data_IF_341844713655
#
_entry.id   IF_341844713655
#
_cell.length_a   1.000
_cell.length_b   1.000
_cell.length_c   1.000
_cell.angle_alpha   90.00
_cell.angle_beta   90.00
_cell.angle_gamma   90.00
#
_symmetry.space_group_name_H-M   'P 1'
#
loop_
_entity.id
_entity.type
_entity.pdbx_description
1 polymer ?
#
# COMPACT_ATOMS: atom_id res chain seq x y z
N UNK A 1 -9.37 -18.00 1.04
CA UNK A 1 -8.65 -16.74 -0.29
C UNK A 1 -7.32 -16.89 0.34
N UNK A 2 -6.09 -16.02 1.31
CA UNK A 2 -5.01 -15.57 1.43
C UNK A 2 -4.17 -17.13 1.23
N UNK A 3 -5.04 -18.61 1.66
CA UNK A 3 -4.10 -19.30 1.71
C UNK A 3 -4.00 -20.04 0.25
N UNK A 4 -4.96 -20.28 -0.47
CA UNK A 4 -5.15 -20.38 -1.62
C UNK A 4 -4.05 -19.52 -2.88
N UNK A 5 -4.18 -18.13 -2.76
CA UNK A 5 -3.46 -17.06 -3.40
C UNK A 5 -1.65 -17.85 -2.90
N UNK A 6 -1.56 -17.58 -1.75
CA UNK A 6 -0.07 -18.36 -1.48
C UNK A 6 0.30 -19.09 -1.42
N UNK A 7 -0.54 -20.65 -1.70
CA UNK A 7 -0.10 -21.77 -2.05
C UNK A 7 -0.11 -22.07 -3.55
N UNK A 8 -0.73 -21.35 -4.68
CA UNK A 8 -0.65 -21.23 -5.99
C UNK A 8 0.80 -20.39 -6.25
N UNK A 9 1.04 -19.15 -5.38
CA UNK A 9 2.37 -18.53 -5.68
C UNK A 9 1.78 -17.56 -6.92
N UNK A 10 0.89 -17.31 -6.83
CA UNK A 10 0.68 -16.32 -8.01
C UNK A 10 0.99 -15.08 -7.78
N UNK A 11 2.11 -14.53 -6.80
CA UNK A 11 2.96 -13.24 -6.94
C UNK A 11 4.34 -14.08 -6.45
N UNK A 12 5.48 -13.02 -6.87
CA UNK A 12 6.89 -13.67 -6.44
C UNK A 12 7.15 -13.37 -5.35
N UNK A 13 5.74 -12.02 -4.54
CA UNK A 13 6.38 -11.81 -3.12
C UNK A 13 5.14 -12.49 -2.15
N UNK A 14 5.03 -12.48 -0.91
CA UNK A 14 4.03 -12.81 -0.19
C UNK A 14 3.49 -11.56 0.30
N UNK A 15 3.75 -10.59 -0.10
CA UNK A 15 2.83 -9.08 1.01
C UNK A 15 1.83 -8.53 -0.66
N UNK A 16 2.18 -8.54 -1.47
CA UNK A 16 1.22 -8.04 -2.75
C UNK A 16 -0.28 -8.49 -2.60
N UNK A 17 -0.34 -9.93 -2.46
CA UNK A 17 -2.15 -10.04 -2.52
C UNK A 17 -2.44 -9.57 -0.76
N UNK A 18 -1.44 -8.89 0.19
CA UNK A 18 -1.90 -8.79 1.35
C UNK A 18 -2.35 -7.55 1.60
N UNK A 19 -1.91 -6.71 0.38
CA UNK A 19 -1.74 -5.22 -0.06
C UNK A 19 -2.87 -5.34 -0.83
N UNK A 20 -3.58 -5.91 -1.25
CA UNK A 20 -4.29 -5.59 -2.52
C UNK A 20 -5.74 -5.41 -1.49
N UNK A 21 -6.61 -4.34 -2.09
CA UNK A 21 -7.47 -3.52 -1.09
C UNK A 21 -9.05 -4.66 -1.85
N UNK A 22 -9.95 -4.63 -0.85
CA UNK A 22 -10.94 -5.55 -1.43
C UNK A 22 -11.94 -4.25 -2.16
N UNK A 23 -12.57 -4.58 -3.28
CA UNK A 23 -13.46 -3.66 -3.76
C UNK A 23 -15.10 -3.74 -2.66
N UNK A 24 -15.15 -4.81 -2.38
CA UNK A 24 -16.59 -5.15 -1.82
C UNK A 24 -16.28 -6.07 -0.29
N UNK A 25 -17.45 -5.60 0.31
CA UNK A 25 -17.65 -5.94 1.92
C UNK A 25 -16.90 -7.45 2.08
N UNK A 26 -16.08 -7.54 3.18
CA UNK A 26 -15.55 -9.01 3.29
C UNK A 26 -16.71 -10.15 2.87
N UNK A 27 -17.43 -10.20 3.65
CA UNK A 27 -18.39 -11.63 3.91
C UNK A 27 -19.40 -11.75 2.19
N UNK A 28 -19.42 -11.17 1.39
CA UNK A 28 -19.61 -10.91 -0.35
C UNK A 28 -18.23 -11.73 -0.69
N UNK A 29 -16.74 -10.93 -0.59
CA UNK A 29 -15.87 -12.03 -1.32
C UNK A 29 -15.79 -13.35 -0.45
N UNK A 30 -15.93 -13.34 0.65
CA UNK A 30 -15.98 -15.08 1.38
C UNK A 30 -17.37 -15.70 0.68
N UNK A 31 -18.03 -15.36 0.39
CA UNK A 31 -19.12 -16.15 -0.18
C UNK A 31 -18.89 -16.15 -1.75
N UNK A 32 -18.52 -15.14 -2.48
CA UNK A 32 -17.70 -15.80 -3.89
C UNK A 32 -16.60 -16.49 -4.35
N UNK A 33 -16.23 -16.17 -3.02
CA UNK A 33 -15.05 -17.42 -3.26
C UNK A 33 -15.15 -19.17 -2.65
N UNK A 34 -16.17 -19.14 -2.20
CA UNK A 34 -16.68 -20.68 -1.34
C UNK A 34 -16.75 -21.14 -2.58
N UNK A 35 -17.39 -20.70 -4.24
CA UNK A 35 -17.37 -21.43 -4.99
C UNK A 35 -16.33 -21.42 -5.77
N UNK A 36 -15.29 -20.96 -6.18
CA UNK A 36 -13.76 -20.77 -6.76
C UNK A 36 -12.82 -22.18 -6.52
N UNK A 37 -12.60 -22.91 -7.36
CA UNK A 37 -11.55 -24.09 -7.51
C UNK A 37 -10.07 -22.83 -6.91
N UNK A 38 -9.66 -23.49 -5.87
CA UNK A 38 -8.75 -23.32 -5.53
C UNK A 38 -7.23 -24.36 -5.51
N UNK A 39 -7.13 -25.04 -5.80
CA UNK A 39 -6.16 -25.54 -7.00
C UNK A 39 -5.78 -24.81 -8.18
N UNK A 40 -7.07 -24.39 -9.33
CA UNK A 40 -6.96 -23.68 -10.37
C UNK A 40 -6.20 -22.27 -10.13
N UNK A 41 -4.72 -21.71 -10.71
CA UNK A 41 -4.45 -20.48 -10.83
C UNK A 41 -5.41 -19.63 -11.29
N UNK A 42 -5.97 -19.97 -12.56
CA UNK A 42 -6.64 -18.74 -13.45
C UNK A 42 -7.83 -19.08 -12.76
N UNK A 43 -8.29 -19.58 -12.18
CA UNK A 43 -9.45 -19.64 -11.16
C UNK A 43 -9.45 -18.58 -10.14
N UNK A 44 -8.78 -18.68 -9.25
CA UNK A 44 -8.09 -17.83 -8.46
C UNK A 44 -7.94 -16.43 -8.97
N UNK A 45 -7.15 -15.98 -9.82
CA UNK A 45 -6.78 -14.86 -10.25
C UNK A 45 -7.83 -14.22 -10.62
N UNK A 46 -8.86 -14.92 -11.84
CA UNK A 46 -10.03 -14.51 -12.31
C UNK A 46 -10.96 -13.65 -10.73
N UNK A 47 -10.86 -14.54 -9.89
CA UNK A 47 -11.71 -14.29 -8.68
C UNK A 47 -11.02 -12.79 -8.16
N UNK A 48 -9.34 -12.98 -7.76
CA UNK A 48 -8.70 -11.53 -7.30
C UNK A 48 -9.08 -10.25 -8.02
N UNK A 49 -9.08 -10.16 -9.89
CA UNK A 49 -9.35 -9.52 -10.30
C UNK A 49 -10.55 -8.77 -10.32
N UNK A 50 -11.78 -9.63 -10.11
CA UNK A 50 -12.87 -9.28 -9.60
C UNK A 50 -13.05 -8.31 -8.12
N UNK A 51 -13.11 -9.30 -7.45
CA UNK A 51 -12.42 -8.63 -5.73
C UNK A 51 -11.81 -7.39 -5.29
N UNK A 52 -10.89 -8.00 -5.83
CA UNK A 52 -9.62 -7.18 -5.14
C UNK A 52 -9.26 -5.92 -6.07
N UNK A 53 -8.32 -4.68 -5.83
CA UNK A 53 -8.07 -3.61 -6.78
C UNK A 53 -6.63 -3.99 -6.59
N UNK A 54 -6.07 -3.11 -7.23
CA UNK A 54 -4.32 -2.86 -6.93
C UNK A 54 -3.53 -2.42 -6.25
N UNK A 55 -2.65 -2.95 -6.03
CA UNK A 55 -1.97 -2.80 -4.84
C UNK A 55 -1.75 -0.89 -4.70
N UNK A 56 -1.85 -0.30 -4.05
CA UNK A 56 -1.27 1.23 -3.64
C UNK A 56 -2.56 2.26 -4.18
N UNK A 57 -3.55 1.35 -4.88
CA UNK A 57 -4.46 2.24 -5.20
C UNK A 57 -5.21 2.96 -3.80
N UNK A 58 -5.39 2.56 -2.50
CA UNK A 58 -5.88 3.42 -1.21
C UNK A 58 -4.65 4.19 -0.94
N UNK A 59 -4.01 4.33 -1.28
CA UNK A 59 -2.95 5.44 -0.86
C UNK A 59 -3.05 6.83 -2.01
N UNK A 60 -3.10 8.34 -1.52
CA UNK A 60 -2.79 9.25 -2.01
C UNK A 60 -1.48 10.21 -1.56
N UNK A 61 -0.80 11.06 -2.45
CA UNK A 61 0.18 11.58 -2.35
C UNK A 61 -0.79 12.56 -0.84
N UNK A 62 0.37 12.54 -0.23
CA UNK A 62 -0.20 14.10 0.80
C UNK A 62 1.07 14.92 1.62
N UNK A 63 1.13 15.45 1.63
CA UNK A 63 2.07 16.86 1.99
C UNK A 63 1.55 17.37 3.59
N UNK A 64 1.85 16.51 4.52
CA UNK A 64 1.56 16.95 5.86
C UNK A 64 1.91 18.92 5.86
N UNK A 65 0.72 19.46 6.52
CA UNK A 65 0.67 20.97 6.66
C UNK A 65 1.62 21.72 7.45
N UNK A 66 2.56 20.47 8.28
CA UNK A 66 3.61 21.10 8.87
C UNK A 66 5.13 20.64 8.52
N UNK A 67 4.92 20.26 7.26
CA UNK A 67 6.09 20.50 6.26
C UNK A 67 7.20 21.56 6.07
N UNK A 68 8.14 22.00 6.98
CA UNK A 68 9.23 22.41 6.42
C UNK A 68 10.38 22.00 5.78
N UNK A 69 10.60 22.87 4.73
CA UNK A 69 11.41 22.30 3.85
C UNK A 69 13.22 22.63 4.15
N UNK A 70 13.73 23.32 5.25
CA UNK A 70 14.18 24.22 6.24
C UNK A 70 13.77 24.30 7.53
N UNK A 71 13.66 22.85 8.09
CA UNK A 71 13.56 22.79 9.92
C UNK A 71 15.15 23.58 10.56
N UNK A 72 14.42 24.23 11.42
CA UNK A 72 15.79 24.87 12.36
C UNK A 72 16.61 24.08 12.74
N UNK A 73 16.47 22.79 13.54
CA UNK A 73 17.29 21.66 14.32
C UNK A 73 18.33 21.37 13.04
N UNK A 74 17.87 21.18 11.36
CA UNK A 74 18.64 20.61 10.36
C UNK A 74 19.56 21.87 10.01
N UNK A 75 18.89 22.97 10.10
CA UNK A 75 19.97 24.05 9.94
C UNK A 75 21.22 24.48 11.46
N UNK A 76 21.02 23.66 12.54
CA UNK A 76 22.06 23.92 13.63
C UNK A 76 23.19 23.13 13.39
N UNK A 77 22.79 21.69 12.27
CA UNK A 77 23.94 20.62 12.54
C UNK A 77 25.11 21.77 12.02
N UNK A 78 26.17 21.77 12.67
CA UNK A 78 27.53 22.37 12.16
C UNK A 78 28.75 22.26 10.80
N UNK A 79 28.48 20.42 11.11
CA UNK A 79 29.10 19.88 10.09
C UNK A 79 28.29 20.10 8.55
N UNK A 80 28.76 20.70 7.17
CA UNK A 80 27.85 20.86 6.31
C UNK A 80 27.82 19.25 5.73
N UNK A 81 27.84 18.80 5.27
CA UNK A 81 27.99 17.12 4.76
C UNK A 81 26.88 16.53 5.83
N UNK A 82 26.98 16.32 7.08
CA UNK A 82 25.83 15.75 8.05
C UNK A 82 24.49 16.48 7.67
N UNK A 83 24.39 17.84 7.66
CA UNK A 83 23.53 18.78 7.65
C UNK A 83 22.85 18.92 5.76
N UNK A 84 23.60 18.44 4.98
CA UNK A 84 23.27 18.58 3.44
C UNK A 84 22.26 16.70 3.68
N UNK A 85 22.89 16.07 3.60
CA UNK A 85 22.42 14.89 3.99
C UNK A 85 20.89 14.52 4.84
N UNK A 86 20.69 15.21 6.14
CA UNK A 86 19.64 15.39 7.07
C UNK A 86 18.39 15.84 6.11
N UNK A 87 18.77 17.22 5.32
CA UNK A 87 17.77 17.78 4.05
C UNK A 87 17.84 16.76 3.66
N UNK A 88 18.21 16.37 2.93
CA UNK A 88 18.03 15.27 1.65
C UNK A 88 17.18 14.82 2.29
N UNK A 89 17.21 13.64 3.05
CA UNK A 89 16.60 12.67 4.07
C UNK A 89 15.10 13.17 4.19
N UNK A 90 14.98 14.22 4.64
CA UNK A 90 13.85 14.93 5.04
C UNK A 90 13.05 15.45 3.65
N UNK A 91 13.54 16.00 2.47
CA UNK A 91 13.18 15.80 1.34
C UNK A 91 12.08 14.73 1.17
N UNK A 92 12.79 13.40 1.31
CA UNK A 92 12.07 12.60 0.55
C UNK A 92 10.54 12.36 1.69
N UNK A 93 10.38 12.73 2.64
CA UNK A 93 9.24 13.14 3.26
C UNK A 93 7.71 13.74 2.26
N UNK A 94 7.93 14.33 1.03
CA UNK A 94 7.36 15.14 0.44
C UNK A 94 6.71 13.83 -0.53
N UNK A 95 7.50 12.51 -0.89
CA UNK A 95 7.21 11.63 -1.46
C UNK A 95 6.93 10.33 -0.87
N UNK A 96 7.11 10.42 0.24
CA UNK A 96 6.41 9.13 1.20
C UNK A 96 5.56 9.55 2.09
N UNK A 97 5.18 10.33 1.79
CA UNK A 97 3.77 10.67 2.34
C UNK A 97 2.71 10.97 2.04
N UNK A 98 1.76 9.94 2.17
CA UNK A 98 0.14 9.54 1.83
C UNK A 98 -0.89 9.52 2.89
N UNK A 99 -2.05 9.51 2.32
CA UNK A 99 -3.12 9.17 3.15
C UNK A 99 -4.04 8.23 2.39
N UNK A 100 -5.32 7.95 3.09
CA UNK A 100 -6.06 7.07 2.46
C UNK A 100 -7.06 7.84 1.33
N UNK A 101 -7.82 7.08 0.16
CA UNK A 101 -8.34 7.02 -0.29
C UNK A 101 -9.42 7.87 0.48
N UNK A 102 -10.38 8.31 0.24
CA UNK A 102 -11.95 9.09 1.16
C UNK A 102 -12.91 7.58 1.38
N UNK A 103 -12.93 7.14 0.01
CA UNK A 103 -14.04 5.55 0.18
C UNK A 103 -12.96 4.67 1.51
N UNK A 104 -11.92 4.45 1.67
CA UNK A 104 -12.13 3.76 2.67
C UNK A 104 -11.37 4.14 3.99
N UNK A 105 -11.27 5.60 4.26
CA UNK A 105 -11.45 6.25 5.48
C UNK A 105 -12.55 6.32 6.10
N UNK A 106 -13.40 6.21 5.19
CA UNK A 106 -15.16 6.17 5.97
C UNK A 106 -15.34 4.63 6.34
N UNK A 107 -15.01 3.98 6.08
CA UNK A 107 -15.18 2.47 6.52
C UNK A 107 -14.69 2.22 7.86
#
# INVERSE_FOLDING_TARGET
>A
ILDAVQRLKLFDDSKTFVDMPLKVDPQEALTAFASVDKEDADAVQTFLDTYFSEVGQELIPYLPPDFDPAPSRLASIKNQTLRDFGLSLHALWKTLSFTLTPDISAA
#
